data_IF_417936387533
#
_entry.id   IF_417936387533
#
_cell.length_a   1.000
_cell.length_b   1.000
_cell.length_c   1.000
_cell.angle_alpha   90.00
_cell.angle_beta   90.00
_cell.angle_gamma   90.00
#
_symmetry.space_group_name_H-M   'P 1'
#
loop_
_entity.id
_entity.type
_entity.pdbx_description
1 polymer ?
#
# COMPACT_ATOMS: atom_id res chain seq x y z
N UNK A 1 -21.59 -12.49 -20.08
CA UNK A 1 -21.36 -10.87 -19.98
C UNK A 1 -20.64 -11.17 -18.42
N UNK A 2 -19.15 -11.81 -18.12
CA UNK A 2 -18.57 -11.46 -16.69
C UNK A 2 -18.34 -9.70 -17.09
N UNK A 3 -19.23 -8.84 -16.49
CA UNK A 3 -18.96 -7.84 -16.58
C UNK A 3 -17.70 -8.04 -15.03
N UNK A 4 -16.41 -7.65 -14.69
CA UNK A 4 -16.03 -7.67 -13.77
C UNK A 4 -16.15 -6.47 -12.87
N UNK A 5 -16.87 -6.78 -12.07
CA UNK A 5 -17.55 -6.06 -10.90
C UNK A 5 -16.08 -5.10 -10.71
N UNK A 6 -16.67 -3.86 -10.05
CA UNK A 6 -14.97 -2.81 -9.90
C UNK A 6 -15.26 -2.63 -8.17
N UNK A 7 -13.96 -2.35 -7.94
CA UNK A 7 -14.29 -3.14 -6.34
C UNK A 7 -14.94 -1.60 -5.50
N UNK A 8 -15.01 -0.58 -6.18
CA UNK A 8 -15.99 0.97 -6.11
C UNK A 8 -17.75 0.47 -5.78
N UNK A 9 -18.14 -0.89 -7.06
CA UNK A 9 -19.29 -1.30 -6.74
C UNK A 9 -19.38 -2.25 -5.24
N UNK A 10 -18.74 -3.02 -5.45
CA UNK A 10 -18.48 -3.96 -4.22
C UNK A 10 -18.62 -3.21 -2.89
N UNK A 11 -17.79 -1.97 -2.89
CA UNK A 11 -17.84 -1.44 -1.23
C UNK A 11 -19.40 -0.48 -1.52
N UNK A 12 -19.88 0.01 -2.62
CA UNK A 12 -21.08 0.72 -2.90
C UNK A 12 -22.59 -0.53 -2.01
N UNK A 13 -22.31 -1.74 -2.80
CA UNK A 13 -23.43 -2.38 -2.49
C UNK A 13 -22.84 -3.33 -1.16
N UNK A 14 -21.98 -3.70 -0.75
CA UNK A 14 -21.84 -4.81 0.15
C UNK A 14 -20.63 -3.93 1.27
N UNK A 15 -20.75 -2.83 1.19
CA UNK A 15 -19.80 -2.04 2.30
C UNK A 15 -18.91 -2.43 3.02
N UNK A 16 -18.03 -3.60 2.22
CA UNK A 16 -16.60 -3.70 2.16
C UNK A 16 -16.13 -4.70 1.03
N UNK A 17 -14.96 -4.70 1.30
CA UNK A 17 -14.38 -5.35 0.01
C UNK A 17 -13.19 -6.33 0.67
N UNK A 18 -13.52 -7.69 0.49
CA UNK A 18 -12.69 -8.54 1.28
C UNK A 18 -11.70 -9.29 0.06
N UNK A 19 -10.18 -9.32 -0.21
CA UNK A 19 -9.40 -10.03 -1.04
C UNK A 19 -8.02 -10.38 -0.63
N UNK A 20 -7.73 -11.89 -1.22
CA UNK A 20 -6.00 -11.82 -0.94
C UNK A 20 -5.64 -11.06 -1.38
N UNK A 21 -4.30 -10.37 -1.00
CA UNK A 21 -2.97 -9.46 -1.19
C UNK A 21 -2.76 -10.22 -2.39
N UNK A 22 -1.88 -9.36 -3.60
CA UNK A 22 -1.18 -9.69 -4.68
C UNK A 22 -0.13 -8.62 -4.87
N UNK A 23 0.92 -9.34 -4.48
CA UNK A 23 1.92 -8.28 -5.18
C UNK A 23 2.93 -8.48 -3.29
N UNK A 24 4.10 -7.63 -3.49
CA UNK A 24 5.28 -7.28 -2.80
C UNK A 24 5.32 -5.98 -2.16
N UNK A 25 4.33 -4.82 -2.73
CA UNK A 25 5.00 -3.41 -2.69
C UNK A 25 4.55 -2.92 -0.94
N UNK A 26 3.59 -3.84 -0.46
CA UNK A 26 3.15 -3.44 0.93
C UNK A 26 4.11 -4.59 2.19
N UNK A 27 4.82 -5.31 1.57
CA UNK A 27 5.72 -6.26 2.24
C UNK A 27 6.97 -5.51 3.50
N UNK A 28 6.93 -5.95 4.36
CA UNK A 28 6.88 -7.04 5.22
C UNK A 28 5.24 -6.86 5.82
N UNK A 29 4.56 -5.57 6.11
CA UNK A 29 3.23 -5.62 6.10
C UNK A 29 2.52 -6.77 5.78
N UNK A 30 1.75 -6.84 4.57
CA UNK A 30 1.09 -7.70 3.95
C UNK A 30 2.19 -8.89 3.31
N UNK A 31 1.90 -9.89 3.23
CA UNK A 31 2.74 -11.14 2.63
C UNK A 31 1.81 -11.81 1.20
N UNK A 32 2.41 -11.39 0.03
CA UNK A 32 1.83 -11.97 -1.31
C UNK A 32 0.70 -12.67 -0.98
N UNK A 33 -0.53 -13.37 -1.52
CA UNK A 33 -0.73 -14.39 -1.65
C UNK A 33 -1.02 -15.32 -0.51
N UNK A 34 -1.11 -14.54 0.48
CA UNK A 34 -0.92 -15.34 2.07
C UNK A 34 -2.30 -14.15 3.09
N UNK A 35 -1.95 -12.85 2.93
CA UNK A 35 -2.60 -12.03 3.70
C UNK A 35 -4.07 -11.73 3.27
N UNK A 36 -5.11 -11.55 3.88
CA UNK A 36 -6.46 -10.61 3.33
C UNK A 36 -6.44 -9.77 4.05
N UNK A 37 -6.96 -8.95 2.87
CA UNK A 37 -7.09 -7.84 3.58
C UNK A 37 -8.98 -7.30 3.34
N UNK A 38 -9.41 -6.08 4.19
CA UNK A 38 -10.57 -6.06 4.40
C UNK A 38 -10.64 -4.27 4.29
N UNK A 39 -11.04 -3.99 3.50
CA UNK A 39 -11.33 -2.33 2.75
C UNK A 39 -12.58 -1.92 3.61
N UNK A 40 -13.08 -0.82 3.20
CA UNK A 40 -14.36 -0.07 4.25
C UNK A 40 -14.34 1.45 3.14
N UNK A 41 -15.48 1.46 2.65
CA UNK A 41 -15.85 2.87 2.82
C UNK A 41 -15.24 3.74 3.57
N UNK A 42 -15.28 5.22 3.03
CA UNK A 42 -15.14 6.50 3.55
C UNK A 42 -16.48 6.93 3.77
N UNK A 43 -16.63 7.59 4.89
CA UNK A 43 -17.61 8.18 5.36
C UNK A 43 -17.59 9.45 4.90
N UNK A 44 -18.85 10.22 4.29
CA UNK A 44 -18.97 11.39 3.83
C UNK A 44 -18.08 12.78 4.33
N UNK A 45 -17.57 13.15 3.66
CA UNK A 45 -16.62 14.32 4.61
C UNK A 45 -15.28 13.56 4.98
N UNK A 46 -15.29 12.21 5.04
CA UNK A 46 -13.78 11.80 6.44
C UNK A 46 -12.75 12.05 5.55
N UNK A 47 -11.71 12.71 6.07
CA UNK A 47 -10.40 12.22 5.70
C UNK A 47 -9.39 11.40 6.28
N UNK A 48 -8.76 11.24 5.19
CA UNK A 48 -7.97 10.15 6.08
C UNK A 48 -6.68 10.47 6.79
N UNK A 49 -6.40 10.04 7.27
CA UNK A 49 -4.89 10.50 7.92
C UNK A 49 -3.23 9.72 7.59
N UNK A 50 -2.32 10.48 8.39
CA UNK A 50 -1.15 10.11 7.88
C UNK A 50 -0.79 8.79 8.90
N UNK A 51 -0.38 7.84 8.33
CA UNK A 51 -0.14 6.60 8.25
C UNK A 51 -1.47 5.60 7.55
N UNK A 52 -2.51 5.92 7.62
CA UNK A 52 -3.72 5.06 6.88
C UNK A 52 -3.53 4.55 5.86
N UNK A 53 -4.02 3.35 5.38
CA UNK A 53 -3.62 2.26 4.20
C UNK A 53 -5.34 2.63 3.13
N UNK A 54 -5.48 4.13 2.14
CA UNK A 54 -5.79 3.64 0.68
C UNK A 54 -5.98 3.00 -0.25
N UNK A 55 -7.01 2.91 -0.24
CA UNK A 55 -7.37 1.99 -1.84
C UNK A 55 -7.43 2.73 -2.79
N UNK A 56 -6.91 3.15 -3.50
CA UNK A 56 -7.24 4.22 -4.74
C UNK A 56 -7.37 3.13 -6.25
N UNK A 57 -7.95 3.67 -7.35
CA UNK A 57 -7.90 3.27 -8.21
C UNK A 57 -6.68 4.30 -9.20
N UNK A 58 -5.40 3.25 -9.66
CA UNK A 58 -5.08 4.51 -11.09
C UNK A 58 -4.54 3.61 -12.43
N UNK A 59 -5.85 3.84 -13.00
CA UNK A 59 -5.86 3.75 -14.52
C UNK A 59 -6.16 1.87 -14.26
N UNK A 60 -6.21 0.78 -14.75
CA UNK A 60 -6.81 -0.44 -14.24
C UNK A 60 -6.29 -0.89 -13.46
N UNK A 61 -5.38 -0.18 -12.26
CA UNK A 61 -4.88 -0.99 -10.92
C UNK A 61 -5.34 -0.30 -9.91
N UNK A 62 -5.86 -1.44 -9.24
CA UNK A 62 -5.85 -0.38 -7.56
C UNK A 62 -4.70 -0.47 -6.56
N UNK A 63 -4.47 0.10 -5.94
CA UNK A 63 -3.22 0.52 -5.17
C UNK A 63 -3.60 0.82 -3.67
N UNK A 64 -2.83 0.21 -2.79
CA UNK A 64 -3.29 -0.13 -1.84
C UNK A 64 -1.73 0.17 -1.04
N UNK A 65 -1.63 1.50 -0.75
CA UNK A 65 -0.47 1.75 0.14
C UNK A 65 -0.35 2.79 1.16
N UNK A 66 0.75 2.88 2.29
CA UNK A 66 0.33 3.96 3.22
C UNK A 66 0.60 5.54 2.99
N UNK A 67 -0.34 6.56 3.77
CA UNK A 67 -0.34 7.96 3.54
C UNK A 67 1.24 8.23 4.62
N UNK A 68 1.96 8.86 3.92
CA UNK A 68 2.96 9.26 4.39
C UNK A 68 2.95 10.32 4.69
N UNK A 69 2.10 11.61 3.70
CA UNK A 69 2.16 13.11 3.99
C UNK A 69 0.59 13.68 3.55
N UNK A 70 0.05 14.25 4.16
CA UNK A 70 -1.29 14.63 4.20
C UNK A 70 -1.19 16.15 3.82
N UNK A 71 -1.71 16.60 2.30
CA UNK A 71 -2.15 17.85 1.80
C UNK A 71 -3.27 18.08 1.79
N UNK A 72 -3.42 19.46 1.71
CA UNK A 72 -4.52 20.34 1.86
C UNK A 72 -5.85 19.49 0.80
N UNK A 73 -5.52 18.86 -0.41
CA UNK A 73 -5.88 18.23 -1.05
C UNK A 73 -5.75 16.67 -1.76
N UNK A 74 -5.15 16.38 -0.93
CA UNK A 74 -5.05 14.78 -1.12
C UNK A 74 -3.35 14.34 -0.48
N UNK A 75 -2.92 13.00 -0.97
CA UNK A 75 -1.81 12.34 -0.07
C UNK A 75 -0.59 12.35 -0.88
N UNK A 76 0.09 12.21 -0.31
CA UNK A 76 1.40 11.59 -0.79
C UNK A 76 1.23 9.78 -0.04
N UNK A 77 1.79 8.89 -1.11
CA UNK A 77 1.53 7.72 -0.71
C UNK A 77 2.51 6.88 -0.79
N UNK A 78 3.06 5.73 -0.23
CA UNK A 78 4.14 4.94 -0.52
C UNK A 78 3.68 3.36 -0.33
N UNK A 79 4.17 2.65 -0.60
CA UNK A 79 4.15 1.09 -0.31
C UNK A 79 5.44 0.85 0.57
N UNK A 80 5.06 0.05 1.78
CA UNK A 80 6.31 -0.54 2.80
C UNK A 80 7.33 -1.31 2.20
N UNK A 81 7.44 -1.54 0.90
CA UNK A 81 8.50 -2.48 -0.03
C UNK A 81 8.86 -1.29 -0.99
N UNK A 82 8.02 -0.50 -1.46
CA UNK A 82 8.13 0.72 -2.79
C UNK A 82 9.64 1.61 -1.87
N UNK A 83 9.86 2.46 -3.39
CA UNK A 83 10.98 3.69 -3.17
C UNK A 83 11.03 4.55 -4.04
N UNK A 84 9.57 4.68 -4.40
CA UNK A 84 8.97 5.50 -5.37
C UNK A 84 7.99 6.28 -4.51
N UNK A 85 7.57 7.34 -4.38
CA UNK A 85 6.15 7.93 -3.86
C UNK A 85 5.23 7.90 -4.54
N UNK A 86 4.09 7.69 -4.57
CA UNK A 86 2.96 8.52 -5.28
C UNK A 86 2.41 9.51 -4.69
N UNK A 87 2.72 10.63 -5.68
CA UNK A 87 2.64 12.45 -5.61
C UNK A 87 1.25 12.92 -5.49
N UNK A 88 0.47 13.52 -4.56
CA UNK A 88 -0.45 14.38 -5.09
C UNK A 88 -2.06 13.36 -5.30
N UNK A 89 -2.05 12.52 -4.54
CA UNK A 89 -3.24 11.87 -4.73
C UNK A 89 -4.55 12.63 -4.65
N UNK A 90 -5.23 12.54 -4.94
CA UNK A 90 -6.27 13.24 -4.76
C UNK A 90 -7.22 12.95 -3.79
N UNK A 91 -8.17 13.22 -2.49
CA UNK A 91 -8.59 12.63 -2.07
C UNK A 91 -10.08 12.00 -2.59
N UNK A 92 -10.84 12.58 -3.71
CA UNK A 92 -11.62 12.00 -5.06
C UNK A 92 -10.74 10.73 -5.35
N UNK A 93 -9.59 10.51 -5.82
CA UNK A 93 -9.49 9.24 -6.05
C UNK A 93 -9.18 8.00 -4.91
N UNK A 94 -9.54 8.39 -3.91
CA UNK A 94 -9.68 7.11 -3.00
C UNK A 94 -10.83 6.57 -2.49
N UNK A 95 -11.09 4.86 -2.75
CA UNK A 95 -12.13 4.39 -3.07
C UNK A 95 -12.80 3.82 -1.83
N UNK A 96 -11.78 3.67 -0.81
CA UNK A 96 -12.11 2.69 0.28
C UNK A 96 -10.31 3.09 1.01
N UNK A 97 -11.04 2.61 2.62
CA UNK A 97 -9.38 2.42 3.40
C UNK A 97 -9.33 1.00 3.85
N UNK A 98 -8.19 0.35 4.15
CA UNK A 98 -7.69 -0.73 5.07
C UNK A 98 -8.67 -0.51 6.47
N UNK A 99 -9.06 -1.46 6.84
CA UNK A 99 -9.65 -1.52 8.27
C UNK A 99 -9.13 -2.63 9.13
N UNK A 100 -8.60 -3.82 8.63
CA UNK A 100 -8.14 -4.78 9.00
C UNK A 100 -7.50 -5.70 7.81
N UNK A 101 -6.63 -6.55 8.51
CA UNK A 101 -5.96 -8.31 7.66
C UNK A 101 -5.86 -9.14 8.64
N UNK A 102 -5.94 -10.24 7.58
CA UNK A 102 -6.01 -11.35 8.33
C UNK A 102 -4.82 -11.85 7.92
N UNK A 103 -3.70 -13.23 8.91
CA UNK A 103 -2.68 -13.70 8.31
C UNK A 103 -3.20 -15.26 8.97
N UNK A 104 -3.62 -16.33 8.15
CA UNK A 104 -4.50 -16.97 8.24
C UNK A 104 -5.39 -16.87 9.32
N UNK A 105 -5.98 -17.63 10.34
CA UNK A 105 -6.73 -17.43 10.90
C UNK A 105 -6.66 -16.09 11.99
N UNK A 106 -5.22 -15.53 12.18
CA UNK A 106 -5.15 -14.31 12.79
C UNK A 106 -5.29 -12.92 12.18
N UNK A 107 -6.98 -12.21 12.98
CA UNK A 107 -7.11 -10.88 12.56
C UNK A 107 -5.94 -10.04 13.60
N UNK A 108 -5.74 -8.75 12.87
CA UNK A 108 -4.46 -7.69 12.73
C UNK A 108 -5.21 -6.39 12.66
N UNK A 109 -5.48 -5.92 14.05
CA UNK A 109 -6.01 -4.68 13.74
C UNK A 109 -4.76 -3.63 13.71
N UNK A 110 -5.22 -2.89 12.57
CA UNK A 110 -4.48 -1.32 12.30
C UNK A 110 -4.45 -0.13 13.69
N UNK A 111 -5.43 -0.63 14.86
CA UNK A 111 -5.54 0.03 15.97
C UNK A 111 -4.50 0.03 17.22
N UNK A 112 -4.18 -1.50 16.99
CA UNK A 112 -3.33 -1.95 18.34
C UNK A 112 -1.99 -1.01 18.34
N UNK A 113 -1.72 -0.55 19.67
CA UNK A 113 -0.16 -0.05 19.93
C UNK A 113 1.04 -0.73 19.38
N UNK A 114 1.14 -1.80 19.01
CA UNK A 114 2.19 -2.50 18.44
C UNK A 114 2.18 -2.62 16.79
N UNK A 115 1.25 -2.54 16.09
CA UNK A 115 1.15 -2.21 14.78
C UNK A 115 1.67 -0.26 15.16
N UNK A 116 0.85 0.50 15.89
CA UNK A 116 1.05 1.79 15.66
C UNK A 116 2.98 2.04 15.43
N UNK A 117 3.60 1.30 16.51
CA UNK A 117 5.01 1.34 17.21
C UNK A 117 5.48 1.25 15.96
N UNK A 118 5.30 -0.05 14.71
CA UNK A 118 5.88 -0.84 14.07
C UNK A 118 6.05 0.10 12.87
N UNK A 119 4.51 1.05 12.54
CA UNK A 119 4.78 1.93 11.36
C UNK A 119 5.28 3.45 11.70
N UNK A 120 5.47 3.75 12.83
CA UNK A 120 6.56 5.01 13.11
C UNK A 120 7.94 4.48 12.89
N UNK A 121 8.29 3.40 13.47
CA UNK A 121 9.47 3.00 13.27
C UNK A 121 10.09 2.74 11.85
N UNK A 122 9.10 1.87 11.10
CA UNK A 122 9.04 1.57 9.48
C UNK A 122 8.86 2.76 8.94
N UNK A 123 8.11 3.92 8.95
CA UNK A 123 8.64 5.55 8.60
C UNK A 123 9.94 5.91 9.04
N UNK A 124 10.47 5.81 10.33
CA UNK A 124 11.86 6.80 10.65
C UNK A 124 12.81 5.94 9.80
N UNK A 125 12.83 4.72 9.32
CA UNK A 125 14.09 3.70 9.05
C UNK A 125 13.76 3.95 7.30
N UNK A 126 12.68 4.74 6.89
CA UNK A 126 12.66 4.89 5.54
C UNK A 126 13.87 5.59 4.72
N UNK A 127 14.41 6.55 4.94
CA UNK A 127 15.71 7.57 4.23
C UNK A 127 16.79 6.25 4.22
N UNK A 128 16.81 5.40 5.57
CA UNK A 128 18.13 4.45 5.25
C UNK A 128 17.66 3.05 4.43
N UNK A 129 16.27 2.85 4.10
CA UNK A 129 16.09 1.46 3.44
C UNK A 129 16.11 2.21 1.94
N UNK A 130 15.66 3.32 1.54
CA UNK A 130 15.89 3.92 0.38
C UNK A 130 16.99 3.90 -0.34
N UNK A 131 18.07 4.40 0.77
CA UNK A 131 19.42 4.42 0.35
C UNK A 131 19.64 3.39 -0.29
N UNK A 132 19.98 2.51 1.18
CA UNK A 132 19.74 0.80 0.48
C UNK A 132 19.80 0.27 -1.00
N UNK A 133 18.31 0.45 -1.05
CA UNK A 133 18.04 -0.29 -2.11
C UNK A 133 18.06 0.25 -3.13
N UNK A 134 18.49 1.61 -3.18
CA UNK A 134 19.09 2.02 -4.43
C UNK A 134 20.65 2.13 -4.53
N UNK A 135 21.46 2.04 -3.84
CA UNK A 135 22.80 1.43 -3.49
C UNK A 135 22.54 -0.36 -4.50
N UNK A 136 22.01 -1.00 -3.97
CA UNK A 136 21.66 -2.25 -4.29
C UNK A 136 21.36 -2.18 -5.67
N UNK A 137 20.45 -1.31 -6.13
CA UNK A 137 19.68 -1.53 -7.56
C UNK A 137 20.91 -1.30 -8.15
N UNK A 138 21.63 0.11 -8.20
CA UNK A 138 22.83 0.12 -8.69
C UNK A 138 23.92 -0.62 -8.53
N UNK A 139 24.56 -1.28 -7.80
CA UNK A 139 25.58 -1.92 -7.73
C UNK A 139 25.24 -3.47 -8.33
N UNK A 140 23.59 -3.49 -8.64
CA UNK A 140 23.17 -5.16 -9.58
C UNK A 140 23.33 -4.34 -10.82
N UNK A 141 23.20 -3.31 -11.11
CA UNK A 141 23.58 -2.81 -12.72
C UNK A 141 24.58 -2.55 -12.93
N UNK A 142 25.49 -2.11 -12.23
CA UNK A 142 27.30 -1.91 -12.84
C UNK A 142 27.60 -3.63 -12.86
N UNK A 143 27.42 -4.66 -12.28
CA UNK A 143 27.56 -5.59 -12.50
C UNK A 143 27.12 -6.62 -13.12
N UNK A 144 26.17 -6.77 -13.22
CA UNK A 144 25.52 -6.71 -15.05
C UNK A 144 25.96 -6.03 -16.24
N UNK A 145 26.47 -5.22 -16.13
CA UNK A 145 27.76 -4.47 -17.13
C UNK A 145 28.78 -5.14 -17.32
N UNK A 146 29.38 -4.98 -16.08
CA UNK A 146 30.83 -5.89 -15.86
C UNK A 146 31.05 -7.15 -16.13
N UNK A 147 30.14 -7.95 -15.68
CA UNK A 147 30.10 -9.45 -15.54
C UNK A 147 29.46 -10.31 -16.25
N UNK A 148 28.29 -9.46 -16.64
CA UNK A 148 27.16 -10.46 -17.98
C UNK A 148 26.99 -10.06 -19.10
N UNK A 149 27.76 -9.52 -19.90
CA UNK A 149 28.16 -9.49 -20.80
C UNK A 149 29.02 -10.13 -22.17
N UNK A 150 29.06 -11.21 -21.59
CA UNK A 150 29.39 -12.43 -22.23
C UNK A 150 29.01 -13.39 -22.45
N UNK A 151 27.43 -13.39 -22.92
CA UNK A 151 26.83 -14.61 -23.94
C UNK A 151 25.95 -14.19 -24.79
#
# INVERSE_FOLDING_TARGET
MNSDLRIEDILASEGMYVSTTVGVSMYPMLCNRRDTIVVRPLKEGERLRKFDIPLYRRGEKYILHRIIKVLPDGYNILGDNCVQIERNIPDNAIIGVLSEYWRGEKKKSLNSFGYKLYVRVWYLMMPIRLVYKKTRAFCGKVYRKLFKKSK
#
